data_IF_898956125495
#
_entry.id   IF_898956125495
#
_cell.length_a   1.000
_cell.length_b   1.000
_cell.length_c   1.000
_cell.angle_alpha   90.00
_cell.angle_beta   90.00
_cell.angle_gamma   90.00
#
_symmetry.space_group_name_H-M   'P 1'
#
loop_
_entity.id
_entity.type
_entity.pdbx_description
1 polymer ?
#
# COMPACT_ATOMS: atom_id res chain seq x y z
N UNK A 1 20.13 -18.91 7.77
CA UNK A 1 19.52 -18.39 8.15
C UNK A 1 17.80 -18.99 7.83
N UNK A 2 16.98 -19.44 9.04
CA UNK A 2 16.01 -20.34 8.44
C UNK A 2 15.02 -19.63 7.57
N UNK A 3 14.19 -20.65 7.41
CA UNK A 3 12.76 -20.22 6.36
C UNK A 3 11.75 -18.95 7.21
N UNK A 4 12.39 -18.55 8.37
CA UNK A 4 11.69 -17.98 9.58
C UNK A 4 11.67 -16.76 9.58
N UNK A 5 12.65 -16.13 8.97
CA UNK A 5 12.96 -14.38 8.58
C UNK A 5 11.87 -13.69 7.27
N UNK A 6 11.48 -14.75 6.31
CA UNK A 6 10.94 -14.73 5.26
C UNK A 6 9.31 -14.68 5.57
N UNK A 7 8.87 -15.27 6.44
CA UNK A 7 7.46 -14.99 6.40
C UNK A 7 7.20 -13.97 7.19
N UNK A 8 7.97 -12.86 7.88
CA UNK A 8 7.52 -11.73 8.45
C UNK A 8 7.29 -10.47 8.04
N UNK A 9 7.88 -10.46 6.72
CA UNK A 9 7.46 -9.73 5.88
C UNK A 9 6.09 -9.54 5.03
N UNK A 10 5.10 -10.43 4.91
CA UNK A 10 4.09 -10.55 4.45
C UNK A 10 2.91 -10.05 5.49
N UNK A 11 3.09 -10.49 6.35
CA UNK A 11 2.38 -9.68 7.85
C UNK A 11 1.56 -8.72 7.73
N UNK A 12 2.77 -7.83 7.41
CA UNK A 12 1.77 -5.75 7.33
C UNK A 12 1.85 -5.88 6.27
N UNK A 13 0.73 -5.22 5.69
CA UNK A 13 0.66 -4.21 4.14
C UNK A 13 0.21 -2.64 4.33
N UNK A 14 0.67 -1.82 3.63
CA UNK A 14 0.15 -0.81 4.16
C UNK A 14 -0.03 0.12 2.79
N UNK A 15 -1.22 0.91 3.07
CA UNK A 15 -1.92 1.80 1.91
C UNK A 15 -1.88 2.94 2.07
N UNK A 16 -1.43 3.70 1.10
CA UNK A 16 -1.82 4.95 1.38
C UNK A 16 -2.79 5.30 -0.10
N UNK A 17 -3.19 6.53 0.04
CA UNK A 17 -3.45 7.07 -1.73
C UNK A 17 -2.97 8.47 -1.83
N UNK A 18 -2.47 8.98 -3.05
CA UNK A 18 -2.19 10.20 -3.16
C UNK A 18 -2.65 10.94 -4.22
N UNK A 19 -3.09 11.90 -4.11
CA UNK A 19 -3.39 12.91 -5.65
C UNK A 19 -2.81 12.92 -6.20
N UNK A 20 -2.47 13.17 -7.60
CA UNK A 20 -1.72 13.51 -8.32
C UNK A 20 -1.67 14.61 -8.58
N UNK A 21 -0.97 16.17 -8.30
CA UNK A 21 -0.81 17.42 -8.29
C UNK A 21 -1.88 18.05 -8.97
N UNK A 22 -3.00 17.73 -9.60
CA UNK A 22 -3.68 19.09 -10.31
C UNK A 22 -5.22 18.19 -9.47
N UNK A 23 -6.24 19.96 -9.64
CA UNK A 23 -7.29 20.12 -9.00
C UNK A 23 -8.13 19.02 -9.08
N UNK A 24 -7.79 18.29 -11.09
CA UNK A 24 -8.64 17.67 -12.02
C UNK A 24 -8.15 16.15 -11.25
N UNK A 25 -6.67 16.15 -10.54
CA UNK A 25 -5.77 14.69 -10.97
C UNK A 25 -6.93 13.45 -10.51
N UNK A 26 -6.42 12.59 -10.80
CA UNK A 26 -6.51 11.05 -10.25
C UNK A 26 -5.50 10.79 -8.87
N UNK A 27 -6.21 9.76 -7.99
CA UNK A 27 -5.60 9.67 -6.89
C UNK A 27 -5.20 7.82 -7.32
N UNK A 28 -3.96 7.41 -6.29
CA UNK A 28 -3.42 6.29 -6.59
C UNK A 28 -3.41 5.66 -5.55
N UNK A 29 -4.28 4.64 -5.07
CA UNK A 29 -3.94 3.92 -3.70
C UNK A 29 -3.14 2.69 -4.08
N UNK A 30 -2.04 2.60 -3.20
CA UNK A 30 -1.63 1.58 -3.41
C UNK A 30 -0.94 0.35 -2.29
N UNK A 31 -1.29 -0.68 -2.34
CA UNK A 31 -0.97 -2.02 -1.32
C UNK A 31 0.45 -1.98 -1.68
N UNK A 32 1.29 -1.96 -0.63
CA UNK A 32 2.67 -2.76 -0.56
C UNK A 32 2.56 -3.74 0.73
N UNK A 33 3.73 -4.38 0.44
CA UNK A 33 4.30 -5.15 1.46
C UNK A 33 5.04 -4.63 2.71
N UNK A 34 5.65 -5.70 3.51
CA UNK A 34 6.73 -4.88 4.55
C UNK A 34 8.01 -4.49 4.23
N UNK A 35 8.39 -4.24 2.94
CA UNK A 35 9.58 -4.04 2.30
C UNK A 35 9.21 -3.10 0.96
N UNK A 36 8.06 -3.09 0.73
CA UNK A 36 7.69 -1.79 -0.06
C UNK A 36 7.17 -2.07 -1.44
N UNK A 37 7.37 -3.67 -1.50
CA UNK A 37 6.75 -4.55 -2.60
C UNK A 37 5.21 -4.17 -3.23
N UNK A 38 5.22 -3.35 -4.31
CA UNK A 38 3.58 -3.41 -4.57
C UNK A 38 3.25 -4.92 -4.69
N UNK A 39 2.02 -4.79 -3.91
CA UNK A 39 1.43 -5.99 -4.38
C UNK A 39 -0.07 -5.46 -4.99
N UNK A 40 -0.63 -4.48 -4.64
CA UNK A 40 -1.77 -3.98 -6.13
C UNK A 40 -1.87 -2.68 -6.14
N UNK A 41 -2.39 -1.98 -6.65
CA UNK A 41 -2.87 -0.40 -7.44
C UNK A 41 -4.19 -0.31 -8.01
N UNK A 42 -4.76 0.74 -7.51
CA UNK A 42 -5.95 1.11 -8.04
C UNK A 42 -5.79 2.49 -8.26
N UNK A 43 -6.24 2.75 -9.38
CA UNK A 43 -6.70 4.21 -9.45
C UNK A 43 -7.75 5.07 -9.28
N UNK A 44 -8.37 6.18 -9.20
CA UNK A 44 -9.70 6.94 -9.34
C UNK A 44 -9.54 8.72 -9.92
N UNK A 45 -10.72 8.69 -10.12
CA UNK A 45 -11.10 10.34 -9.98
C UNK A 45 -10.39 10.64 -8.64
N UNK A 46 -10.21 11.92 -8.59
CA UNK A 46 -9.72 12.77 -7.58
C UNK A 46 -11.07 12.95 -6.35
N UNK A 47 -12.16 12.48 -6.78
CA UNK A 47 -13.76 13.10 -6.68
C UNK A 47 -14.04 11.90 -5.62
N UNK A 48 -13.26 10.21 -5.65
CA UNK A 48 -14.06 9.14 -4.92
C UNK A 48 -12.97 9.48 -4.06
N UNK A 49 -14.48 8.81 -2.88
CA UNK A 49 -13.64 8.79 -1.04
C UNK A 49 -12.91 7.43 -1.43
N UNK A 50 -12.36 8.02 -0.34
CA UNK A 50 -10.67 6.43 0.28
C UNK A 50 -10.86 5.45 0.35
N UNK A 51 -11.94 5.59 1.15
CA UNK A 51 -13.04 4.40 1.43
C UNK A 51 -13.17 3.40 0.66
N UNK A 52 -13.86 3.73 -0.77
CA UNK A 52 -14.35 2.80 -1.73
C UNK A 52 -12.91 2.48 -3.15
N UNK A 53 -11.85 3.10 -2.77
CA UNK A 53 -10.69 3.05 -3.31
C UNK A 53 -9.90 2.50 -2.78
N UNK A 54 -9.94 1.92 -1.49
CA UNK A 54 -9.63 1.07 -0.71
C UNK A 54 -9.84 -0.53 -0.84
N UNK A 55 -11.54 -0.36 -1.01
CA UNK A 55 -12.00 -2.03 -1.12
C UNK A 55 -11.56 -1.89 -2.41
N UNK A 56 -11.47 -1.61 -3.86
CA UNK A 56 -11.31 -1.63 -5.20
C UNK A 56 -9.36 -2.16 -5.09
N UNK A 57 -8.65 -1.38 -4.54
CA UNK A 57 -7.21 -1.83 -3.61
C UNK A 57 -7.03 -3.25 -3.34
N UNK A 58 -7.64 -3.38 -2.08
CA UNK A 58 -7.82 -4.90 -1.97
C UNK A 58 -8.44 -5.79 -2.79
N UNK A 59 -9.10 -5.71 -3.55
CA UNK A 59 -9.59 -6.68 -4.32
C UNK A 59 -8.81 -7.01 -5.44
N UNK A 60 -7.91 -6.15 -5.98
CA UNK A 60 -6.93 -6.49 -6.91
C UNK A 60 -5.56 -6.87 -6.50
N UNK A 61 -5.36 -7.64 -5.87
CA UNK A 61 -4.30 -8.26 -5.25
C UNK A 61 -3.65 -9.35 -6.20
N UNK A 62 -2.71 -9.36 -6.48
CA UNK A 62 -1.82 -10.10 -7.38
C UNK A 62 -1.54 -11.19 -6.99
N UNK A 63 -1.02 -11.38 -5.84
CA UNK A 63 -0.23 -12.67 -5.20
C UNK A 63 -0.83 -13.04 -4.93
N UNK A 64 -0.87 -14.75 -4.37
CA UNK A 64 -1.62 -15.65 -4.04
C UNK A 64 -1.70 -15.11 -2.08
N UNK A 65 -2.41 -15.09 -1.22
CA UNK A 65 -2.03 -14.85 -0.01
C UNK A 65 -2.23 -16.71 1.01
N UNK A 66 -1.20 -16.48 1.87
CA UNK A 66 -1.59 -17.47 2.81
C UNK A 66 -2.82 -17.71 3.65
N UNK A 67 -3.61 -19.12 3.13
CA UNK A 67 -4.41 -19.04 4.25
C UNK A 67 -4.38 -18.43 5.57
N UNK A 68 -5.43 -18.04 6.28
CA UNK A 68 -5.65 -17.48 7.36
C UNK A 68 -5.86 -19.09 7.97
N UNK A 69 -5.07 -19.52 8.99
CA UNK A 69 -5.49 -20.33 10.00
C UNK A 69 -5.42 -19.88 11.24
N UNK A 70 -6.50 -19.76 12.26
CA UNK A 70 -6.73 -19.18 13.53
C UNK A 70 -5.88 -18.27 13.60
N UNK A 71 -5.00 -18.20 14.40
CA UNK A 71 -3.87 -17.03 15.09
C UNK A 71 -2.70 -16.87 13.70
N UNK A 72 -2.44 -17.90 13.09
CA UNK A 72 -1.31 -18.07 12.61
C UNK A 72 -2.15 -17.60 10.68
N UNK A 73 -0.93 -16.68 10.31
CA UNK A 73 -0.59 -16.32 9.14
C UNK A 73 -1.69 -15.05 8.90
N UNK A 74 -2.07 -14.54 10.24
CA UNK A 74 -2.59 -12.77 9.87
C UNK A 74 -2.22 -11.88 9.59
N UNK A 75 -2.80 -10.90 8.61
CA UNK A 75 -2.10 -10.09 8.18
C UNK A 75 -2.69 -8.51 8.19
N UNK A 76 -1.86 -8.06 8.88
CA UNK A 76 -2.30 -6.43 9.15
C UNK A 76 -2.47 -5.52 7.96
N UNK A 77 -3.20 -5.07 8.02
CA UNK A 77 -3.39 -3.67 7.07
C UNK A 77 -2.78 -2.56 7.76
N UNK A 78 -1.90 -1.72 7.84
CA UNK A 78 -1.27 -0.22 8.08
C UNK A 78 -2.23 0.47 7.02
N UNK A 79 -3.10 1.40 8.22
CA UNK A 79 -3.35 2.30 6.87
C UNK A 79 -3.17 3.71 7.70
N UNK A 80 -3.55 5.10 7.02
CA UNK A 80 -3.01 5.80 7.40
C UNK A 80 -4.07 6.74 8.67
N UNK A 81 -4.07 7.87 9.05
CA UNK A 81 -5.23 8.23 10.23
C UNK A 81 -6.50 8.94 9.48
N UNK A 82 -6.17 9.23 8.23
CA UNK A 82 -7.94 9.13 7.40
C UNK A 82 -7.96 8.52 7.19
N UNK A 83 -7.73 7.15 7.48
CA UNK A 83 -8.86 5.85 6.95
C UNK A 83 -9.38 5.40 8.61
N UNK A 84 -9.83 6.11 9.49
CA UNK A 84 -10.30 6.23 10.88
C UNK A 84 -12.10 5.54 10.27
N UNK A 85 -12.65 4.56 10.96
CA UNK A 85 -14.13 4.69 10.93
C UNK A 85 -15.17 3.09 10.09
N UNK A 86 -15.82 3.22 11.16
CA UNK A 86 -16.70 1.43 10.79
C UNK A 86 -16.42 0.92 9.39
N UNK A 87 -16.10 1.96 8.62
CA UNK A 87 -16.69 1.33 6.85
C UNK A 87 -15.17 0.74 6.56
N UNK A 88 -13.98 1.33 6.97
CA UNK A 88 -13.04 1.01 6.57
C UNK A 88 -12.42 -0.34 7.36
N UNK A 89 -12.84 -0.54 8.46
CA UNK A 89 -12.73 -1.97 9.20
C UNK A 89 -13.68 -2.89 8.48
N UNK A 90 -14.51 -2.53 8.39
CA UNK A 90 -15.70 -3.62 7.48
C UNK A 90 -15.11 -3.89 6.64
N UNK A 91 -14.44 -2.71 5.45
CA UNK A 91 -13.71 -3.30 4.10
C UNK A 91 -12.46 -4.00 4.73
N UNK A 92 -11.48 -3.80 5.23
CA UNK A 92 -10.60 -4.59 6.19
C UNK A 92 -10.90 -6.32 6.08
N UNK A 93 -11.86 -5.97 7.16
CA UNK A 93 -12.78 -7.61 7.55
C UNK A 93 -13.35 -8.69 6.32
N UNK A 94 -13.62 -7.91 5.54
CA UNK A 94 -14.40 -8.07 4.19
C UNK A 94 -13.52 -9.11 3.06
N UNK A 95 -11.95 -8.61 2.96
CA UNK A 95 -10.67 -8.60 2.54
C UNK A 95 -10.06 -9.42 3.38
N UNK A 96 -10.35 -10.32 4.21
CA UNK A 96 -9.09 -10.82 5.40
C UNK A 96 -8.08 -10.68 6.41
N UNK A 97 -8.12 -8.99 6.22
CA UNK A 97 -7.06 -8.13 6.77
C UNK A 97 -7.89 -7.88 7.85
N UNK A 98 -6.76 -7.88 9.25
CA UNK A 98 -6.79 -7.15 10.33
C UNK A 98 -6.11 -5.64 10.34
N UNK A 99 -7.48 -4.48 10.64
CA UNK A 99 -6.92 -2.87 10.39
C UNK A 99 -6.01 -2.30 11.12
N UNK A 100 -5.34 -1.87 11.31
CA UNK A 100 -3.81 -1.16 12.47
C UNK A 100 -4.05 -0.01 11.96
N UNK A 101 -5.22 1.40 12.48
CA UNK A 101 -5.21 2.25 12.07
C UNK A 101 -4.46 3.56 13.24
N UNK A 102 -3.71 3.84 13.29
CA UNK A 102 -2.93 4.71 14.69
C UNK A 102 -3.72 6.09 14.56
N UNK A 103 -4.03 6.21 15.80
CA UNK A 103 -4.62 8.19 15.63
C UNK A 103 -3.07 8.71 16.03
N UNK A 104 -3.26 10.10 15.59
CA UNK A 104 -2.05 10.96 16.23
C UNK A 104 -1.85 11.31 17.33
N UNK A 105 -2.37 11.19 18.11
CA UNK A 105 -2.02 11.19 19.40
C UNK A 105 -1.38 9.83 19.67
N UNK A 106 -1.63 8.56 19.03
CA UNK A 106 -0.97 7.54 19.58
C UNK A 106 0.20 7.84 18.94
N UNK A 107 0.33 8.30 17.81
CA UNK A 107 2.12 8.39 16.98
C UNK A 107 3.02 9.35 17.57
N UNK A 108 1.75 10.46 18.11
CA UNK A 108 2.88 11.26 19.39
C UNK A 108 3.79 10.71 20.04
N UNK A 109 2.45 9.85 21.03
CA UNK A 109 3.20 9.00 22.43
C UNK A 109 3.73 8.08 21.89
N UNK A 110 3.81 7.53 20.79
CA UNK A 110 4.76 6.20 20.50
C UNK A 110 6.34 7.16 19.64
N UNK A 111 5.93 7.94 19.59
CA UNK A 111 7.35 8.89 18.87
C UNK A 111 8.27 9.26 20.52
N UNK A 112 7.35 9.69 21.30
CA UNK A 112 7.96 10.55 22.85
C UNK A 112 8.73 9.23 23.51
N UNK A 113 7.43 8.31 23.50
CA UNK A 113 7.98 6.61 24.56
C UNK A 113 9.40 6.40 23.90
N UNK A 114 9.51 6.23 22.17
CA UNK A 114 9.99 5.63 21.41
C UNK A 114 10.82 6.81 19.97
N UNK A 115 11.75 7.49 20.27
CA UNK A 115 12.24 8.39 19.47
C UNK A 115 12.79 7.68 18.47
N UNK A 116 13.69 6.46 18.06
CA UNK A 116 14.17 5.70 17.36
C UNK A 116 13.15 5.22 16.40
N UNK A 117 11.72 5.11 16.42
CA UNK A 117 10.54 3.98 16.29
C UNK A 117 9.92 4.98 15.26
N UNK A 118 10.40 4.26 13.50
CA UNK A 118 10.06 5.10 12.36
C UNK A 118 8.85 4.57 12.35
N UNK A 119 7.92 5.37 12.39
CA UNK A 119 6.34 4.97 11.11
C UNK A 119 6.96 4.18 10.33
N UNK A 120 6.16 3.58 10.15
CA UNK A 120 5.93 2.46 8.93
C UNK A 120 5.51 3.33 7.85
N UNK A 121 4.79 3.88 7.33
CA UNK A 121 4.47 5.23 6.45
C UNK A 121 5.27 5.28 5.35
N UNK A 122 6.66 5.50 6.17
CA UNK A 122 7.69 5.59 4.87
C UNK A 122 8.35 4.34 4.05
N UNK A 123 7.38 3.38 4.27
CA UNK A 123 7.63 2.42 3.48
C UNK A 123 6.89 2.69 2.27
N UNK A 124 5.36 2.64 2.23
CA UNK A 124 4.50 3.12 1.23
C UNK A 124 5.17 4.16 0.41
N UNK A 125 5.58 5.41 1.10
CA UNK A 125 5.89 6.44 0.48
C UNK A 125 7.20 6.23 -0.09
N UNK A 126 8.38 5.71 0.18
CA UNK A 126 9.42 4.86 -0.42
C UNK A 126 8.94 4.60 -1.98
N UNK A 127 7.54 3.94 -2.17
CA UNK A 127 7.50 3.09 -3.10
C UNK A 127 6.79 3.93 -4.26
N UNK A 128 5.96 4.75 -3.13
CA UNK A 128 5.09 5.81 -4.44
C UNK A 128 6.26 6.81 -4.72
N UNK A 129 7.66 6.93 -4.24
CA UNK A 129 8.91 7.69 -5.17
C UNK A 129 9.61 6.83 -5.43
N UNK A 130 9.68 5.22 -5.98
CA UNK A 130 9.86 4.62 -7.00
C UNK A 130 9.19 4.85 -8.14
N UNK A 131 7.85 4.90 -7.99
CA UNK A 131 7.15 4.69 -9.03
C UNK A 131 7.13 6.06 -9.56
N UNK A 132 7.25 7.45 -8.79
CA UNK A 132 7.44 8.64 -9.65
C UNK A 132 8.94 9.17 -10.26
N UNK A 133 9.90 8.15 -10.39
CA UNK A 133 10.73 8.15 -11.03
C UNK A 133 10.56 7.79 -12.27
N UNK A 134 9.29 7.12 -13.06
CA UNK A 134 9.12 6.69 -14.22
C UNK A 134 8.49 8.12 -14.72
N UNK A 135 8.86 8.88 -15.52
CA UNK A 135 8.44 10.22 -15.90
C UNK A 135 6.51 10.12 -16.39
N UNK A 136 6.52 9.22 -16.71
CA UNK A 136 5.38 8.84 -18.00
C UNK A 136 4.28 8.34 -16.69
N UNK A 137 4.63 8.28 -15.49
CA UNK A 137 3.41 7.88 -14.38
C UNK A 137 3.35 8.72 -13.26
N UNK A 138 4.94 9.93 -13.50
CA UNK A 138 4.60 10.67 -12.42
C UNK A 138 3.65 12.08 -12.82
N UNK A 139 4.06 12.55 -14.58
CA UNK A 139 3.28 13.34 -15.13
C UNK A 139 1.99 13.39 -15.75
N UNK A 140 1.58 11.66 -16.05
CA UNK A 140 0.09 11.19 -16.18
C UNK A 140 -0.38 11.85 -17.48
N UNK A 141 -0.11 11.69 -18.61
CA UNK A 141 -0.03 12.01 -19.83
C UNK A 141 -1.29 11.36 -19.92
N UNK A 142 -1.89 10.36 -19.79
CA UNK A 142 -2.76 9.27 -20.24
C UNK A 142 -4.07 9.57 -19.82
N UNK A 143 -4.63 9.52 -21.40
CA UNK A 143 -5.99 10.47 -21.41
C UNK A 143 -6.89 9.37 -20.69
N UNK A 144 -6.85 8.04 -20.65
CA UNK A 144 -7.77 7.12 -20.14
C UNK A 144 -7.63 6.30 -18.98
N UNK A 145 -8.08 6.21 -17.31
CA UNK A 145 -7.84 5.65 -16.25
C UNK A 145 -7.00 4.51 -16.76
N UNK A 146 -7.54 3.55 -17.78
CA UNK A 146 -6.91 2.08 -18.46
C UNK A 146 -5.65 2.56 -18.60
N UNK A 147 -5.02 3.02 -19.69
CA UNK A 147 -3.89 3.31 -20.02
C UNK A 147 -3.03 3.81 -19.17
N UNK A 148 -3.03 4.59 -18.10
CA UNK A 148 -2.63 4.81 -16.45
C UNK A 148 -2.79 3.71 -15.88
N UNK A 149 -3.81 3.26 -15.74
CA UNK A 149 -3.45 2.14 -14.62
C UNK A 149 -2.23 1.05 -15.00
N UNK A 150 -2.27 0.82 -16.68
CA UNK A 150 -1.22 -0.57 -17.50
C UNK A 150 0.02 0.22 -17.32
N UNK A 151 0.29 1.72 -17.66
CA UNK A 151 1.57 2.08 -17.07
C UNK A 151 2.18 1.77 -15.27
N UNK A 152 1.02 1.99 -14.72
CA UNK A 152 1.55 1.89 -13.56
C UNK A 152 2.02 0.70 -12.60
N UNK A 153 0.95 -0.36 -13.43
CA UNK A 153 1.21 -1.82 -13.54
C UNK A 153 2.17 -2.28 -13.69
N UNK A 154 3.37 -1.91 -15.34
CA UNK A 154 4.47 -1.96 -15.92
C UNK A 154 5.31 -1.80 -14.66
N UNK A 155 5.27 -0.34 -14.50
CA UNK A 155 6.07 0.42 -13.42
C UNK A 155 6.43 -0.76 -12.10
N UNK A 156 5.90 -1.22 -11.89
CA UNK A 156 5.46 -1.87 -10.04
C UNK A 156 5.99 -3.45 -10.98
N UNK A 157 5.75 -4.12 -11.76
CA UNK A 157 6.39 -4.68 -12.49
C UNK A 157 7.79 -4.52 -12.15
N UNK A 158 7.91 -3.67 -12.89
CA UNK A 158 9.73 -3.44 -13.06
C UNK A 158 10.93 -2.96 -11.61
N UNK A 159 9.85 -2.26 -10.83
CA UNK A 159 9.86 -2.24 -9.56
C UNK A 159 10.35 -3.85 -8.51
N UNK A 160 9.21 -4.64 -8.44
CA UNK A 160 9.38 -5.82 -8.09
C UNK A 160 10.28 -6.78 -8.78
N UNK A 161 10.73 -6.63 -10.03
CA UNK A 161 11.87 -7.13 -10.68
C UNK A 161 13.25 -6.52 -10.09
N UNK A 162 13.04 -5.52 -10.10
CA UNK A 162 14.40 -4.97 -9.99
C UNK A 162 15.24 -5.59 -8.07
N UNK A 163 14.01 -5.48 -7.05
CA UNK A 163 13.75 -5.87 -6.11
C UNK A 163 14.34 -7.55 -5.61
N UNK A 164 13.60 -8.26 -6.46
CA UNK A 164 13.77 -9.55 -7.10
C UNK A 164 15.05 -9.79 -7.51
N UNK A 165 15.68 -8.96 -8.18
CA UNK A 165 17.58 -9.10 -8.53
C UNK A 165 18.18 -8.75 -7.03
N UNK A 166 17.85 -7.46 -6.49
CA UNK A 166 18.81 -7.35 -4.93
C UNK A 166 18.84 -8.63 -4.27
N UNK A 167 17.66 -9.47 -3.84
CA UNK A 167 17.56 -10.02 -3.28
C UNK A 167 18.02 -11.63 -3.26
N UNK A 168 18.20 -12.11 -4.53
CA UNK A 168 18.37 -13.36 -4.87
C UNK A 168 19.84 -12.95 -5.71
N UNK A 169 20.23 -12.39 -6.66
CA UNK A 169 21.53 -12.01 -7.04
C UNK A 169 22.93 -11.55 -6.23
#
# INVERSE_FOLDING_TARGET
MGPWAKRRSLRNVLVRTRPTGEKKGRKRSLLVDGRGLPLSIAVSGANLHDSKLLDRTLAQVAVPRPEVTGWKNQQYLCLDAGYVGYPVNKIARKHHYYPRVKSRAEERLIKYRYPDSKPRRWVVERTHSWLNRYRKVLVSFEKTEASYTALLQLAAALICWRQTMVIYG
#
